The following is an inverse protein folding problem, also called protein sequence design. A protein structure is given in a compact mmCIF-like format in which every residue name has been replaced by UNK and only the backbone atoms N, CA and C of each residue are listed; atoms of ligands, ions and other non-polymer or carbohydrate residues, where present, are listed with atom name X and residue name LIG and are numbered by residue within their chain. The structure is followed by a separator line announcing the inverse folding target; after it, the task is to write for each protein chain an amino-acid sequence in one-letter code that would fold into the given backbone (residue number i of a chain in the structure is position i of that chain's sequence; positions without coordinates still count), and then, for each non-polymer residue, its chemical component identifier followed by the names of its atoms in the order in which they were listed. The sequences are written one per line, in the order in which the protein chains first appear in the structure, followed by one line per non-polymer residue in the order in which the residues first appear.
data_IF_569959596124
#
_entry.id   IF_569959596124
#
_cell.length_a   1.000
_cell.length_b   1.000
_cell.length_c   1.000
_cell.angle_alpha   90.00
_cell.angle_beta   90.00
_cell.angle_gamma   90.00
#
_symmetry.space_group_name_H-M   'P 1'
#
loop_
_entity.id
_entity.type
_entity.pdbx_description
1 polymer ?
#
# COMPACT_ATOMS: atom_id res chain seq x y z
N UNK A 1 7.43 19.70 30.82
CA UNK A 1 8.13 19.58 30.20
C UNK A 1 9.14 20.77 29.65
N UNK A 2 8.23 21.70 29.42
CA UNK A 2 8.88 23.32 29.04
C UNK A 2 10.03 23.15 30.23
N UNK A 3 10.09 23.33 31.64
CA UNK A 3 10.89 23.40 32.41
C UNK A 3 11.97 22.59 32.34
N UNK A 4 12.44 21.58 31.49
CA UNK A 4 13.29 20.68 32.24
C UNK A 4 13.49 20.17 30.12
N UNK A 5 13.28 20.76 29.44
CA UNK A 5 13.86 21.03 28.18
C UNK A 5 13.69 19.30 27.59
N UNK A 6 12.70 18.54 28.03
CA UNK A 6 12.40 17.33 27.04
C UNK A 6 12.26 16.92 25.99
N UNK A 7 12.95 16.26 25.29
CA UNK A 7 12.75 16.16 22.98
C UNK A 7 11.79 15.39 23.20
N UNK A 8 12.05 14.46 23.79
CA UNK A 8 10.75 12.56 23.60
C UNK A 8 10.15 12.34 24.78
N UNK A 9 9.29 11.71 24.35
CA UNK A 9 8.44 11.32 25.39
C UNK A 9 8.08 9.78 24.91
N UNK A 10 8.23 8.76 26.02
CA UNK A 10 8.12 7.04 25.39
C UNK A 10 6.99 7.02 26.43
N UNK A 11 5.57 6.13 25.52
CA UNK A 11 4.66 5.73 26.34
C UNK A 11 4.60 4.76 26.68
N UNK A 12 5.40 3.74 27.35
CA UNK A 12 5.64 2.47 28.06
C UNK A 12 4.20 2.54 28.81
N UNK A 13 3.21 2.11 28.11
CA UNK A 13 2.07 1.52 28.29
C UNK A 13 1.39 0.42 27.29
N UNK A 14 1.61 -0.68 26.63
CA UNK A 14 1.57 -1.17 25.30
C UNK A 14 0.00 -1.64 25.81
N UNK A 15 -0.64 -1.39 27.33
CA UNK A 15 -1.72 -2.34 27.43
C UNK A 15 -3.17 -1.78 27.16
N UNK A 16 -2.58 -0.33 27.30
CA UNK A 16 -3.78 0.71 27.45
C UNK A 16 -4.74 0.52 26.14
N UNK A 17 -5.76 0.36 26.49
CA UNK A 17 -6.88 0.61 25.13
C UNK A 17 -6.71 2.00 24.21
N UNK A 18 -6.56 1.59 23.10
CA UNK A 18 -6.31 2.61 22.22
C UNK A 18 -6.98 4.42 22.08
N UNK A 19 -8.61 4.38 22.39
CA UNK A 19 -9.20 5.89 23.23
C UNK A 19 -8.47 6.34 24.26
N UNK A 20 -7.79 5.61 25.46
CA UNK A 20 -7.66 6.16 25.89
C UNK A 20 -5.85 6.82 25.98
N UNK A 21 -4.91 5.75 25.18
CA UNK A 21 -4.13 6.07 24.45
C UNK A 21 -3.53 7.42 23.60
N UNK A 22 -4.83 7.62 22.85
CA UNK A 22 -5.27 8.67 21.73
C UNK A 22 -5.94 10.07 22.87
N UNK A 23 -6.16 9.94 24.00
CA UNK A 23 -6.75 11.29 24.60
C UNK A 23 -4.93 11.60 25.65
N UNK A 24 -4.09 11.09 25.92
CA UNK A 24 -3.08 10.87 26.53
C UNK A 24 -2.05 11.75 25.49
N UNK A 25 -2.14 11.22 24.00
CA UNK A 25 -1.38 11.69 23.25
C UNK A 25 -1.94 12.69 22.65
N UNK A 26 -2.97 13.33 22.76
CA UNK A 26 -3.77 14.81 22.20
C UNK A 26 -3.21 15.61 23.18
N UNK A 27 -3.22 15.45 24.73
CA UNK A 27 -2.76 16.19 26.10
C UNK A 27 -1.43 16.25 25.89
N UNK A 28 -0.42 15.49 25.23
CA UNK A 28 0.83 16.18 25.36
C UNK A 28 1.23 16.25 23.80
N UNK A 29 0.23 16.58 22.87
CA UNK A 29 0.50 17.41 21.45
C UNK A 29 0.71 18.60 21.77
N UNK A 30 0.48 19.42 22.31
CA UNK A 30 0.70 20.65 23.04
C UNK A 30 2.31 21.05 23.66
N UNK A 31 2.69 20.35 23.50
CA UNK A 31 4.10 20.61 24.30
C UNK A 31 5.62 20.26 23.36
N UNK A 32 5.06 19.90 22.02
CA UNK A 32 5.80 20.28 21.05
C UNK A 32 6.95 19.52 20.87
N UNK A 33 6.90 18.10 21.66
CA UNK A 33 7.52 17.04 21.90
C UNK A 33 6.94 15.53 20.82
N UNK A 34 8.44 14.88 20.42
CA UNK A 34 8.63 13.70 19.84
C UNK A 34 7.73 12.59 20.65
N UNK A 35 6.91 12.02 20.26
CA UNK A 35 6.13 10.56 21.16
C UNK A 35 6.76 9.48 20.88
N UNK A 36 7.22 8.58 21.32
CA UNK A 36 7.37 6.84 21.10
C UNK A 36 6.57 5.87 21.56
N UNK A 37 6.09 4.93 20.71
CA UNK A 37 5.58 3.99 21.86
C UNK A 37 5.82 2.75 21.95
N UNK A 38 6.52 1.68 23.14
CA UNK A 38 6.70 0.42 22.92
C UNK A 38 5.95 -0.42 22.07
N UNK A 39 6.72 -1.03 21.34
CA UNK A 39 5.84 -2.52 20.64
C UNK A 39 5.21 -3.54 21.40
N UNK A 40 3.86 -3.64 20.55
CA UNK A 40 2.91 -4.33 21.77
C UNK A 40 3.60 -6.00 21.96
N UNK A 41 3.11 -6.46 23.07
CA UNK A 41 3.95 -7.78 23.48
C UNK A 41 3.71 -9.15 22.31
N UNK A 42 2.48 -8.69 21.37
CA UNK A 42 2.69 -9.82 21.02
C UNK A 42 3.44 -9.84 19.48
N UNK A 43 3.68 -8.41 19.15
CA UNK A 43 4.93 -8.33 17.92
C UNK A 43 6.06 -9.02 18.82
N UNK A 44 6.55 -8.22 19.84
CA UNK A 44 7.77 -8.73 20.36
C UNK A 44 7.86 -10.35 20.61
N UNK A 45 6.80 -11.36 20.95
CA UNK A 45 6.50 -12.74 21.24
C UNK A 45 6.97 -13.39 19.81
N UNK A 46 6.00 -12.70 18.80
CA UNK A 46 6.14 -13.11 17.60
C UNK A 46 7.46 -12.98 16.78
N UNK A 47 8.55 -12.10 17.29
CA UNK A 47 9.90 -12.04 17.14
C UNK A 47 10.12 -10.75 15.33
N UNK A 48 9.35 -10.04 15.41
CA UNK A 48 8.96 -9.11 14.64
C UNK A 48 9.07 -8.16 14.77
N UNK A 49 9.55 -7.50 16.13
CA UNK A 49 10.30 -6.47 16.70
C UNK A 49 11.29 -6.64 17.35
N UNK A 50 12.51 -6.00 17.71
CA UNK A 50 13.60 -6.40 18.57
C UNK A 50 12.82 -5.03 19.76
N UNK A 51 13.16 -5.05 21.16
CA UNK A 51 12.66 -4.10 22.27
C UNK A 51 13.81 -3.12 21.69
N UNK A 52 14.61 -2.76 21.41
CA UNK A 52 15.21 -1.39 20.43
C UNK A 52 14.56 -0.69 19.65
N UNK A 53 13.49 -1.08 18.43
CA UNK A 53 12.68 -1.13 17.44
C UNK A 53 11.85 0.18 18.60
N UNK A 54 11.87 1.48 18.94
CA UNK A 54 11.32 2.50 18.97
C UNK A 54 10.34 2.92 18.02
N UNK A 55 9.29 2.71 17.97
CA UNK A 55 8.33 2.89 16.67
C UNK A 55 7.95 4.25 17.19
N UNK A 56 8.16 5.71 15.82
CA UNK A 56 7.16 6.55 16.21
C UNK A 56 6.06 6.36 15.98
N UNK A 57 5.22 7.04 16.48
CA UNK A 57 3.58 7.12 16.23
C UNK A 57 3.09 6.76 14.77
N UNK A 58 2.44 5.49 14.57
CA UNK A 58 1.94 5.13 13.57
C UNK A 58 0.70 6.40 13.27
N UNK A 59 0.48 6.58 11.83
CA UNK A 59 -0.59 7.29 11.54
C UNK A 59 -1.62 6.91 11.82
N UNK A 60 -1.83 5.35 11.84
CA UNK A 60 -3.15 4.63 12.38
C UNK A 60 -3.41 5.00 13.94
N UNK A 61 -2.13 5.21 14.96
CA UNK A 61 -2.85 5.73 16.38
C UNK A 61 -3.32 7.15 16.42
N UNK A 62 -2.64 7.90 14.97
CA UNK A 62 -3.33 9.12 15.55
C UNK A 62 -4.43 9.08 14.51
N UNK A 63 -5.02 8.62 13.66
CA UNK A 63 -6.08 8.39 13.02
C UNK A 63 -7.59 8.17 14.39
N UNK A 64 -7.21 7.13 15.06
CA UNK A 64 -8.66 6.61 15.50
C UNK A 64 -9.26 5.10 15.12
N UNK A 65 -8.60 4.92 13.77
CA UNK A 65 -9.62 3.58 13.74
C UNK A 65 -8.40 2.51 13.90
N UNK A 66 -9.56 1.88 13.88
CA UNK A 66 -9.54 0.11 14.16
C UNK A 66 -9.32 -0.50 12.93
N UNK A 67 -8.22 -1.29 12.70
CA UNK A 67 -8.18 -1.72 11.73
C UNK A 67 -8.67 -3.14 11.14
N UNK A 68 -9.74 -3.22 10.24
CA UNK A 68 -10.52 -4.01 10.10
C UNK A 68 -9.95 -5.45 9.69
N UNK A 69 -9.56 -6.37 10.05
CA UNK A 69 -8.94 -7.56 9.03
C UNK A 69 -9.57 -8.19 8.01
N UNK A 70 -8.94 -7.84 7.41
CA UNK A 70 -9.20 -8.57 5.87
C UNK A 70 -9.95 -9.94 6.43
N UNK A 71 -11.03 -10.32 5.39
CA UNK A 71 -11.50 -11.84 5.03
C UNK A 71 -10.94 -12.47 4.68
N UNK A 72 -9.67 -14.20 5.09
CA UNK A 72 -9.09 -14.69 3.77
C UNK A 72 -9.98 -15.34 3.43
N UNK A 73 -10.99 -15.85 3.35
CA UNK A 73 -11.73 -16.75 2.27
C UNK A 73 -12.29 -15.71 1.33
N UNK A 74 -12.71 -14.34 1.34
CA UNK A 74 -12.63 -13.42 0.36
C UNK A 74 -11.38 -13.53 -0.70
N UNK A 75 -10.63 -13.78 0.21
CA UNK A 75 -8.86 -12.68 -0.65
C UNK A 75 -8.18 -14.23 -1.47
N UNK A 76 -8.40 -15.34 -0.43
CA UNK A 76 -8.20 -16.72 -1.10
C UNK A 76 -9.06 -16.58 -2.33
N UNK A 77 -10.79 -16.42 -2.67
CA UNK A 77 -11.31 -16.90 -3.72
C UNK A 77 -10.88 -15.92 -4.80
N UNK A 78 -10.60 -14.97 -4.50
CA UNK A 78 -10.19 -13.50 -5.98
C UNK A 78 -8.73 -13.73 -5.83
N UNK A 79 -7.54 -14.49 -5.78
CA UNK A 79 -6.56 -14.53 -5.63
C UNK A 79 -6.01 -15.70 -5.94
N UNK A 80 -5.90 -16.47 -5.29
CA UNK A 80 -5.17 -17.82 -5.14
C UNK A 80 -5.63 -18.88 -6.63
N UNK A 81 -4.01 -19.07 -7.14
CA UNK A 81 -4.51 -19.52 -8.05
C UNK A 81 -4.90 -19.03 -9.91
N UNK A 82 -5.07 -17.65 -9.70
CA UNK A 82 -5.76 -16.57 -10.28
C UNK A 82 -4.37 -15.66 -11.32
N UNK A 83 -5.09 -15.68 -12.10
CA UNK A 83 -3.81 -14.29 -12.71
C UNK A 83 -4.17 -13.28 -12.60
N UNK A 84 -3.58 -12.24 -11.70
CA UNK A 84 -4.22 -10.72 -10.96
C UNK A 84 -3.14 -10.05 -11.80
N UNK A 85 -3.72 -8.89 -12.08
CA UNK A 85 -3.59 -7.35 -12.87
C UNK A 85 -3.47 -6.25 -11.92
N UNK A 86 -2.53 -5.36 -11.42
CA UNK A 86 -2.19 -4.52 -10.74
C UNK A 86 -1.85 -3.20 -11.39
N UNK A 87 -2.45 -2.58 -11.66
CA UNK A 87 -2.30 -1.14 -12.10
C UNK A 87 -1.46 -0.26 -11.15
N UNK A 88 -0.76 0.70 -11.41
CA UNK A 88 -0.12 1.81 -10.65
C UNK A 88 1.12 0.68 -9.77
N UNK A 89 1.29 -0.36 -10.09
CA UNK A 89 2.12 -1.43 -9.22
C UNK A 89 3.29 -0.36 -8.69
N UNK A 90 4.23 0.11 -9.40
CA UNK A 90 5.13 1.07 -8.82
C UNK A 90 4.73 1.90 -7.38
N UNK A 91 3.70 2.33 -7.41
CA UNK A 91 3.16 3.47 -6.56
C UNK A 91 2.89 2.64 -5.35
N UNK A 92 2.90 3.90 -4.07
CA UNK A 92 2.72 2.76 -2.18
C UNK A 92 2.04 1.80 -2.21
N UNK A 93 0.74 2.55 -2.74
CA UNK A 93 -0.30 1.59 -2.78
C UNK A 93 -0.24 0.11 -3.81
N UNK A 94 0.22 0.15 -4.49
CA UNK A 94 -0.10 -0.91 -5.73
C UNK A 94 1.02 -1.38 -5.19
N UNK A 95 2.41 -1.18 -5.22
CA UNK A 95 3.66 -1.90 -4.38
C UNK A 95 2.72 -3.01 -3.27
N UNK A 96 2.79 -2.09 -2.13
CA UNK A 96 1.92 -3.23 -1.08
C UNK A 96 1.05 -3.89 -1.47
N UNK A 97 -0.26 -3.55 -2.49
CA UNK A 97 -0.60 -4.66 -2.80
C UNK A 97 -0.19 -5.63 -3.98
N UNK A 98 0.47 -5.83 -4.48
CA UNK A 98 1.29 -6.62 -5.09
C UNK A 98 2.02 -7.68 -3.82
N UNK A 99 2.62 -7.19 -2.86
CA UNK A 99 3.10 -7.83 -1.87
C UNK A 99 2.28 -8.93 -1.45
N UNK A 100 0.98 -8.18 -0.82
CA UNK A 100 0.11 -8.84 -0.10
C UNK A 100 -1.00 -9.75 -1.08
N UNK A 101 -0.68 -9.52 -2.30
CA UNK A 101 -1.37 -10.70 -3.45
C UNK A 101 -0.68 -12.06 -3.78
N UNK A 102 1.22 -11.12 -3.68
CA UNK A 102 1.98 -12.57 -3.47
C UNK A 102 2.30 -13.74 -2.73
N UNK A 103 1.88 -13.33 -1.27
CA UNK A 103 1.62 -14.02 -0.40
C UNK A 103 0.38 -14.92 -0.31
N UNK A 104 -0.77 -14.59 -1.40
CA UNK A 104 -1.45 -15.93 -1.60
C UNK A 104 -1.47 -16.77 -2.79
N UNK A 105 -0.61 -16.65 -3.44
CA UNK A 105 -0.33 -17.93 -3.94
C UNK A 105 -0.81 -17.70 -5.61
N UNK A 106 -0.71 -16.65 -6.11
CA UNK A 106 -1.60 -15.92 -7.33
C UNK A 106 -0.62 -16.94 -8.43
N UNK A 107 -1.00 -17.18 -9.80
CA UNK A 107 -0.83 -18.35 -10.49
C UNK A 107 0.46 -17.68 -11.29
N UNK A 108 -0.20 -16.12 -11.53
CA UNK A 108 0.77 -14.65 -12.38
C UNK A 108 0.25 -13.26 -11.82
N UNK A 109 0.90 -12.32 -11.34
CA UNK A 109 0.73 -11.43 -11.18
C UNK A 109 1.24 -10.58 -11.95
N UNK A 110 0.25 -9.71 -12.63
CA UNK A 110 1.00 -8.88 -13.98
C UNK A 110 1.59 -7.36 -13.66
N UNK A 111 2.21 -7.03 -13.60
CA UNK A 111 2.39 -5.52 -12.60
C UNK A 111 2.86 -4.67 -13.49
N UNK A 112 1.64 -3.64 -13.70
CA UNK A 112 1.29 -2.51 -14.84
C UNK A 112 2.10 -1.53 -14.63
N UNK A 113 2.57 -0.32 -14.56
CA UNK A 113 2.56 0.68 -14.24
C UNK A 113 3.67 1.75 -15.30
N UNK A 114 3.95 2.99 -15.38
CA UNK A 114 3.72 3.70 -16.73
C UNK A 114 5.72 4.17 -16.37
N UNK A 115 5.92 4.38 -15.34
CA UNK A 115 7.05 4.66 -14.56
C UNK A 115 7.88 3.13 -14.95
N UNK A 116 8.96 3.43 -15.92
CA UNK A 116 9.85 2.52 -15.97
C UNK A 116 10.86 1.91 -15.06
N UNK A 117 11.49 3.39 -13.85
CA UNK A 117 11.93 3.07 -12.52
C UNK A 117 11.07 2.32 -11.30
N UNK A 118 9.96 3.09 -11.44
CA UNK A 118 9.72 2.59 -10.62
C UNK A 118 8.82 0.50 -10.49
N UNK A 119 8.80 0.56 -11.83
CA UNK A 119 8.14 -0.97 -12.55
C UNK A 119 9.30 -1.84 -12.12
N UNK A 120 10.59 -1.32 -12.18
CA UNK A 120 11.71 -2.02 -12.11
C UNK A 120 11.90 -2.68 -10.41
N UNK A 121 11.90 -1.04 -10.06
CA UNK A 121 12.11 -1.62 -8.57
C UNK A 121 11.23 -2.56 -7.91
N UNK A 122 10.16 -2.67 -8.08
CA UNK A 122 9.38 -3.04 -7.13
C UNK A 122 9.59 -4.70 -8.09
N UNK A 123 9.71 -5.01 -9.39
CA UNK A 123 9.79 -6.37 -9.87
C UNK A 123 10.73 -6.99 -9.45
N UNK A 124 11.81 -6.05 -8.69
CA UNK A 124 13.42 -6.68 -8.72
C UNK A 124 12.95 -6.93 -6.71
N UNK A 125 12.61 -6.31 -6.34
CA UNK A 125 12.04 -6.63 -4.89
C UNK A 125 11.41 -8.10 -4.71
N UNK A 126 10.04 -7.85 -5.54
CA UNK A 126 9.19 -9.10 -5.52
C UNK A 126 9.67 -10.72 -6.01
N UNK A 127 10.74 -10.33 -7.08
CA UNK A 127 11.44 -11.49 -7.12
C UNK A 127 11.99 -11.74 -6.25
N UNK A 128 13.02 -11.43 -5.33
CA UNK A 128 13.77 -11.33 -4.42
C UNK A 128 12.92 -12.19 -3.36
N UNK A 129 11.83 -11.79 -3.12
CA UNK A 129 10.59 -12.21 -1.98
C UNK A 129 10.08 -13.79 -2.31
N UNK A 130 9.86 -13.64 -3.77
CA UNK A 130 9.26 -14.96 -4.38
C UNK A 130 10.11 -16.08 -4.69
N UNK A 131 11.15 -15.61 -5.03
CA UNK A 131 12.07 -17.06 -5.33
C UNK A 131 11.90 -17.40 -7.11
N UNK A 132 11.40 -16.78 -7.41
CA UNK A 132 10.85 -17.75 -9.07
C UNK A 132 10.48 -15.76 -9.93
N UNK A 133 10.87 -15.87 -11.20
CA UNK A 133 10.85 -14.81 -11.84
C UNK A 133 9.43 -15.29 -12.38
N UNK A 134 9.08 -16.56 -13.00
CA UNK A 134 7.93 -16.90 -14.17
C UNK A 134 6.20 -16.36 -13.46
N UNK A 135 6.87 -15.82 -12.24
CA UNK A 135 4.95 -15.68 -11.58
C UNK A 135 4.97 -13.95 -11.98
N UNK A 136 5.95 -13.34 -12.16
CA UNK A 136 6.09 -11.56 -11.96
C UNK A 136 6.15 -11.06 -13.35
N UNK A 137 4.72 -10.43 -14.35
CA UNK A 137 5.11 -10.31 -15.15
C UNK A 137 5.44 -8.48 -15.45
N UNK A 138 6.21 -8.20 -15.59
CA UNK A 138 6.67 -6.17 -15.37
C UNK A 138 5.94 -6.23 -16.95
N UNK A 139 5.05 -5.13 -17.05
CA UNK A 139 4.44 -4.55 -18.11
C UNK A 139 4.11 -2.85 -18.21
N UNK A 140 5.12 -2.78 -18.85
CA UNK A 140 5.29 -0.60 -19.31
C UNK A 140 4.27 -0.31 -19.91
N UNK A 141 3.12 0.07 -19.06
CA UNK A 141 1.84 0.70 -19.80
C UNK A 141 1.13 1.85 -19.20
N UNK A 142 0.83 2.76 -19.77
CA UNK A 142 -0.02 3.77 -19.36
C UNK A 142 -1.54 3.87 -19.38
N UNK A 143 -2.35 3.47 -17.80
CA UNK A 143 -4.10 3.50 -18.20
C UNK A 143 -4.60 4.36 -19.10
N UNK A 144 -3.66 5.69 -19.58
CA UNK A 144 -4.39 6.38 -20.48
C UNK A 144 -4.19 5.43 -21.73
N UNK A 145 -3.73 4.39 -22.10
CA UNK A 145 -3.30 3.82 -23.54
C UNK A 145 -4.29 3.00 -23.58
N UNK A 146 -5.34 3.17 -23.74
CA UNK A 146 -6.50 2.12 -24.49
C UNK A 146 -6.31 1.00 -24.89
N UNK A 147 -5.39 1.29 -26.13
CA UNK A 147 -5.05 0.23 -27.16
C UNK A 147 -4.14 -0.54 -26.35
N UNK A 148 -2.96 -0.13 -25.55
CA UNK A 148 -2.05 -0.73 -24.87
C UNK A 148 -2.27 -1.42 -24.19
N UNK A 149 -3.37 -1.18 -22.72
CA UNK A 149 -4.43 -2.08 -21.59
C UNK A 149 -4.79 -3.15 -22.18
N UNK A 150 -5.86 -2.92 -23.29
CA UNK A 150 -6.40 -3.90 -24.06
C UNK A 150 -5.42 -4.89 -24.48
N UNK A 151 -4.44 -4.73 -25.36
CA UNK A 151 -3.31 -5.76 -25.88
C UNK A 151 -3.13 -6.84 -24.58
N UNK A 152 -2.24 -5.69 -23.19
CA UNK A 152 -2.03 -6.46 -22.33
C UNK A 152 -3.68 -7.56 -21.52
N UNK A 153 -4.56 -7.35 -21.72
CA UNK A 153 -5.79 -7.64 -20.88
C UNK A 153 -6.43 -8.82 -21.65
N UNK A 154 -6.49 -8.86 -22.99
CA UNK A 154 -6.87 -9.80 -24.04
C UNK A 154 -6.05 -10.33 -23.81
N UNK A 155 -4.16 -10.64 -24.15
CA UNK A 155 -3.46 -11.68 -23.97
C UNK A 155 -3.45 -12.09 -22.72
N UNK A 156 -2.89 -11.79 -21.61
CA UNK A 156 -3.51 -12.17 -20.19
C UNK A 156 -4.00 -12.79 -19.49
N UNK A 157 -5.52 -12.28 -19.84
CA UNK A 157 -6.54 -12.50 -19.76
C UNK A 157 -7.05 -12.63 -18.20
N UNK A 158 -6.53 -11.65 -17.59
CA UNK A 158 -6.47 -11.42 -15.73
C UNK A 158 -7.92 -11.78 -15.08
N UNK A 159 -7.94 -12.76 -13.97
CA UNK A 159 -9.04 -13.04 -13.42
C UNK A 159 -10.08 -11.67 -12.62
N UNK A 160 -8.99 -11.16 -12.05
CA UNK A 160 -9.13 -10.01 -11.16
C UNK A 160 -8.06 -8.92 -11.35
N UNK A 161 -8.48 -7.65 -11.29
CA UNK A 161 -7.69 -6.69 -11.60
C UNK A 161 -7.83 -5.62 -10.53
N UNK A 162 -6.50 -4.78 -9.84
CA UNK A 162 -6.58 -4.15 -8.56
C UNK A 162 -5.91 -2.63 -9.63
N UNK A 163 -6.77 -1.73 -9.04
CA UNK A 163 -6.41 -0.37 -10.00
C UNK A 163 -6.12 0.34 -9.22
N UNK A 164 -4.64 0.79 -8.85
CA UNK A 164 -4.32 1.50 -8.35
C UNK A 164 -3.11 2.75 -8.53
N UNK A 165 -3.49 3.11 -10.29
CA UNK A 165 -3.47 3.98 -10.61
C UNK A 165 -3.46 5.57 -10.85
N UNK A 166 -3.33 5.95 -9.65
CA UNK A 166 -3.83 7.36 -9.95
C UNK A 166 -2.81 8.74 -9.21
N UNK A 167 -3.09 9.64 -9.89
CA UNK A 167 -2.45 11.10 -9.20
C UNK A 167 -2.89 11.55 -8.09
N UNK A 168 -2.23 11.66 -7.12
CA UNK A 168 -2.72 11.99 -5.47
C UNK A 168 -2.16 13.71 -5.15
N UNK A 169 -1.25 13.94 -5.58
CA UNK A 169 -0.47 14.69 -4.65
C UNK A 169 -1.86 16.38 -5.53
N UNK A 170 -2.37 16.70 -4.49
CA UNK A 170 -3.21 17.92 -4.93
C UNK A 170 -2.63 18.76 -5.68
N UNK A 171 -1.88 19.71 -4.70
CA UNK A 171 -1.11 20.69 -5.18
C UNK A 171 -0.81 20.67 -6.78
N UNK A 172 0.29 19.60 -7.54
CA UNK A 172 0.36 19.49 -8.69
C UNK A 172 -0.99 18.78 -9.50
N UNK A 173 -1.74 18.15 -9.28
CA UNK A 173 -3.03 17.60 -9.68
C UNK A 173 -3.74 19.10 -10.25
N UNK A 174 -4.06 20.03 -9.08
CA UNK A 174 -4.64 21.62 -9.32
C UNK A 174 -3.67 22.55 -10.71
N UNK A 175 -2.42 21.90 -10.17
CA UNK A 175 -1.84 22.86 -11.07
C UNK A 175 -1.27 22.35 -12.92
N UNK A 176 -2.22 20.93 -13.21
CA UNK A 176 -2.30 19.90 -14.18
C UNK A 176 -3.57 19.17 -14.29
N UNK A 177 -4.80 20.33 -14.60
CA UNK A 177 -6.32 19.27 -14.33
C UNK A 177 -6.21 19.03 -15.39
N UNK A 178 -6.04 19.01 -16.40
CA UNK A 178 -5.91 18.13 -17.82
C UNK A 178 -5.67 16.89 -17.58
N UNK A 179 -4.22 16.54 -17.14
CA UNK A 179 -3.61 15.53 -16.83
C UNK A 179 -3.72 14.58 -16.17
N UNK A 180 -4.82 15.17 -14.91
CA UNK A 180 -5.18 14.49 -13.76
C UNK A 180 -6.79 14.07 -14.33
N UNK A 181 -7.19 14.92 -15.16
CA UNK A 181 -8.52 13.79 -15.57
C UNK A 181 -8.18 13.02 -16.70
N UNK A 182 -7.39 13.35 -17.76
CA UNK A 182 -6.78 11.69 -18.33
C UNK A 182 -6.45 11.13 -17.53
N UNK A 183 -5.68 10.82 -16.75
CA UNK A 183 -5.43 9.76 -15.94
C UNK A 183 -6.52 9.18 -15.23
N UNK A 184 -7.01 9.70 -13.65
CA UNK A 184 -7.69 9.39 -12.67
C UNK A 184 -9.25 9.19 -13.28
N UNK A 185 -9.73 10.30 -14.49
CA UNK A 185 -11.08 9.83 -14.72
C UNK A 185 -10.80 8.78 -16.34
N UNK A 186 -10.22 9.34 -17.19
CA UNK A 186 -10.43 8.14 -18.40
C UNK A 186 -9.54 7.11 -18.20
N UNK A 187 -8.16 7.04 -17.59
CA UNK A 187 -7.61 5.75 -17.00
C UNK A 187 -8.65 4.99 -16.41
N UNK A 188 -9.20 4.94 -15.69
CA UNK A 188 -10.48 4.20 -14.68
C UNK A 188 -11.50 4.26 -15.75
N UNK A 189 -11.96 4.76 -16.63
CA UNK A 189 -12.56 4.29 -17.38
C UNK A 189 -12.56 3.29 -18.03
N UNK A 190 -11.44 3.28 -18.49
CA UNK A 190 -10.72 2.39 -19.69
C UNK A 190 -10.87 1.13 -18.99
N UNK A 191 -10.19 1.13 -17.73
CA UNK A 191 -10.03 -0.18 -17.08
C UNK A 191 -11.26 -0.72 -16.96
N UNK A 192 -12.13 -0.09 -16.15
CA UNK A 192 -13.63 -0.37 -16.21
C UNK A 192 -13.81 -1.45 -17.37
N UNK A 193 -14.06 -0.19 -18.36
CA UNK A 193 -14.54 -1.02 -19.82
C UNK A 193 -13.70 -2.06 -20.06
N UNK A 194 -11.75 -2.15 -20.13
CA UNK A 194 -11.87 -3.07 -20.52
C UNK A 194 -11.87 -4.83 -19.46
N UNK A 195 -12.17 -4.58 -18.22
CA UNK A 195 -12.58 -5.31 -17.12
C UNK A 195 -14.04 -6.40 -17.19
N UNK A 196 -14.70 -5.59 -18.30
CA UNK A 196 -16.33 -5.75 -18.39
C UNK A 196 -16.59 -6.75 -19.56
N UNK A 197 -15.40 -7.00 -20.65
CA UNK A 197 -15.10 -7.68 -21.57
C UNK A 197 -14.41 -9.13 -21.50
#
# INVERSE_FOLDING_TARGET
VESKNIRTVLLAMPSLPRRRRNEIIASIRHARVAVRTLPNMTELAQGKTNLTDLHDLDIDDLLGRESVPPDPTLLVKNITGKTILVTGAGGSIGSELCRQILKLDPAQLLLVDQSEYSLYTVHEELVKEAGTKNLLIPLLASVQDKGRMQSIISTWQPNTIYHAAAYKHVPIVEHNPIEGIKNNVIGTLNIANLAMK
#
